data_IF_978756897847
#
_entry.id   IF_978756897847
#
_cell.length_a   1.000
_cell.length_b   1.000
_cell.length_c   1.000
_cell.angle_alpha   90.00
_cell.angle_beta   90.00
_cell.angle_gamma   90.00
#
_symmetry.space_group_name_H-M   'P 1'
#
loop_
_entity.id
_entity.type
_entity.pdbx_description
1 polymer ?
#
# COMPACT_ATOMS: atom_id res chain seq x y z
N UNK A 1 -22.78 9.77 -25.97
CA UNK A 1 -23.81 10.76 -25.84
C UNK A 1 -24.79 10.34 -27.17
N UNK A 2 -26.10 10.40 -27.28
CA UNK A 2 -26.94 10.55 -28.46
C UNK A 2 -27.47 11.50 -28.91
N UNK A 3 -26.56 11.87 -30.30
CA UNK A 3 -27.22 13.35 -30.31
C UNK A 3 -28.29 12.75 -31.63
N UNK A 4 -29.37 13.47 -32.15
CA UNK A 4 -30.56 13.28 -32.77
C UNK A 4 -29.63 13.92 -34.04
N UNK A 5 -29.81 13.41 -35.14
CA UNK A 5 -29.62 13.73 -36.95
C UNK A 5 -28.51 14.89 -36.83
N UNK A 6 -28.31 16.44 -37.16
CA UNK A 6 -27.58 17.21 -37.08
C UNK A 6 -27.12 17.88 -36.41
N UNK A 7 -28.34 18.50 -35.30
CA UNK A 7 -27.83 18.92 -34.33
C UNK A 7 -29.31 18.28 -33.48
N UNK A 8 -28.66 18.10 -32.06
CA UNK A 8 -29.88 17.91 -30.85
C UNK A 8 -29.68 19.37 -30.09
N UNK A 9 -31.07 19.90 -29.44
CA UNK A 9 -30.72 21.16 -29.28
C UNK A 9 -31.20 20.91 -27.22
N UNK A 10 -31.31 19.35 -27.43
CA UNK A 10 -31.58 18.76 -25.38
C UNK A 10 -30.20 18.52 -24.94
N UNK A 11 -29.51 17.63 -25.77
CA UNK A 11 -27.99 18.06 -25.18
C UNK A 11 -27.16 18.78 -24.93
N UNK A 12 -26.96 19.68 -26.45
CA UNK A 12 -26.72 21.21 -26.22
C UNK A 12 -26.40 21.94 -25.63
N UNK A 13 -28.06 22.28 -25.11
CA UNK A 13 -28.77 22.87 -24.01
C UNK A 13 -28.24 22.52 -22.85
N UNK A 14 -27.86 21.17 -22.74
CA UNK A 14 -27.02 20.61 -21.27
C UNK A 14 -25.92 20.90 -21.08
N UNK A 15 -25.29 20.91 -21.79
CA UNK A 15 -23.75 20.83 -22.57
C UNK A 15 -23.30 22.40 -21.72
N UNK A 16 -23.92 23.07 -22.32
CA UNK A 16 -23.95 24.57 -21.55
C UNK A 16 -23.70 25.04 -20.26
N UNK A 17 -24.54 24.06 -19.99
CA UNK A 17 -24.18 23.82 -17.93
C UNK A 17 -23.39 23.26 -17.94
N UNK A 18 -23.29 22.01 -17.99
CA UNK A 18 -22.48 20.95 -17.03
C UNK A 18 -21.10 21.17 -17.85
N UNK A 19 -20.89 21.96 -19.04
CA UNK A 19 -19.23 21.79 -19.15
C UNK A 19 -18.31 22.82 -18.69
N UNK A 20 -19.10 24.59 -18.57
CA UNK A 20 -18.77 25.37 -17.25
C UNK A 20 -18.15 24.87 -15.76
N UNK A 21 -19.64 24.00 -15.58
CA UNK A 21 -19.59 23.74 -13.80
C UNK A 21 -18.44 22.82 -14.21
N UNK A 22 -18.47 21.83 -15.12
CA UNK A 22 -17.35 20.50 -14.46
C UNK A 22 -16.24 21.67 -14.65
N UNK A 23 -15.98 22.32 -15.70
CA UNK A 23 -14.22 23.28 -15.75
C UNK A 23 -14.47 23.86 -13.95
N UNK A 24 -15.09 25.20 -13.50
CA UNK A 24 -14.97 25.68 -12.50
C UNK A 24 -14.67 24.53 -11.53
N UNK A 25 -15.45 23.25 -11.04
CA UNK A 25 -15.19 22.77 -10.19
C UNK A 25 -13.45 21.95 -9.68
N UNK A 26 -13.28 21.57 -11.13
CA UNK A 26 -11.82 20.85 -11.97
C UNK A 26 -11.18 22.01 -10.90
N UNK A 27 -11.32 23.15 -11.66
CA UNK A 27 -10.02 24.64 -11.09
C UNK A 27 -10.06 24.51 -9.49
N UNK A 28 -11.23 24.71 -8.67
CA UNK A 28 -11.33 24.58 -7.22
C UNK A 28 -10.82 23.51 -6.85
N UNK A 29 -11.08 22.27 -7.05
CA UNK A 29 -10.37 20.84 -6.63
C UNK A 29 -8.73 20.88 -7.06
N UNK A 30 -8.20 21.36 -7.84
CA UNK A 30 -6.89 21.65 -8.13
C UNK A 30 -6.18 22.40 -7.49
N UNK A 31 -6.89 23.75 -6.86
CA UNK A 31 -6.74 24.50 -5.95
C UNK A 31 -6.47 23.90 -4.84
N UNK A 32 -7.82 23.67 -4.49
CA UNK A 32 -7.44 22.83 -2.86
C UNK A 32 -6.55 21.85 -2.86
N UNK A 33 -6.31 21.44 -3.73
CA UNK A 33 -5.34 19.64 -3.83
C UNK A 33 -4.06 20.11 -3.73
N UNK A 34 -3.87 21.23 -4.42
CA UNK A 34 -2.38 22.00 -4.55
C UNK A 34 -2.22 22.47 -3.19
N UNK A 35 -2.59 23.10 -2.62
CA UNK A 35 -3.04 23.52 -1.09
C UNK A 35 -2.77 22.32 -0.07
N UNK A 36 -3.39 21.07 -0.16
CA UNK A 36 -2.98 20.11 0.80
C UNK A 36 -1.80 19.74 0.55
N UNK A 37 -1.23 19.08 -0.72
CA UNK A 37 0.14 18.93 -0.90
C UNK A 37 0.79 19.46 -0.87
N UNK A 38 1.26 20.93 -0.75
CA UNK A 38 2.18 21.86 -0.43
C UNK A 38 2.05 21.76 1.15
N UNK A 39 1.38 21.77 1.87
CA UNK A 39 1.12 21.88 3.74
C UNK A 39 1.03 20.40 3.98
N UNK A 40 1.58 19.35 3.55
CA UNK A 40 1.28 17.76 3.89
C UNK A 40 2.19 18.18 4.77
N UNK A 41 1.65 17.56 5.96
CA UNK A 41 2.76 17.09 7.40
C UNK A 41 2.47 15.66 7.58
N UNK A 42 3.35 14.52 7.77
CA UNK A 42 3.80 13.51 7.78
C UNK A 42 3.94 13.17 8.68
N UNK A 43 3.52 12.65 9.68
CA UNK A 43 3.74 11.99 11.40
C UNK A 43 4.37 10.56 11.02
N UNK A 44 5.61 10.66 10.96
CA UNK A 44 6.71 9.11 10.89
C UNK A 44 6.39 8.08 12.35
N UNK A 45 6.26 8.91 13.15
CA UNK A 45 6.03 8.39 14.24
C UNK A 45 5.12 7.39 15.00
N UNK A 46 4.18 8.13 14.31
CA UNK A 46 2.48 7.84 14.11
C UNK A 46 2.55 6.70 12.93
N UNK A 47 3.16 6.81 11.77
CA UNK A 47 2.80 5.49 11.10
C UNK A 47 3.78 4.22 11.50
N UNK A 48 5.22 4.41 12.41
CA UNK A 48 5.75 3.58 12.94
C UNK A 48 4.59 2.67 14.00
N UNK A 49 4.10 3.48 14.82
CA UNK A 49 2.78 3.12 15.85
C UNK A 49 1.78 2.06 15.48
N UNK A 50 1.32 2.48 14.12
CA UNK A 50 0.35 2.00 13.61
C UNK A 50 0.74 0.57 13.27
N UNK A 51 1.37 0.64 12.47
CA UNK A 51 2.37 -0.26 12.01
C UNK A 51 2.40 -1.62 13.13
N UNK A 52 3.51 -0.98 14.13
CA UNK A 52 3.55 -1.60 15.44
C UNK A 52 1.87 -2.55 16.05
N UNK A 53 1.20 -1.64 15.66
CA UNK A 53 0.18 -2.17 16.52
C UNK A 53 -0.88 -3.55 15.44
N UNK A 54 -0.26 -3.63 14.45
CA UNK A 54 -0.83 -4.66 13.33
C UNK A 54 0.10 -5.65 13.93
N UNK A 55 1.25 -5.52 14.92
CA UNK A 55 2.02 -7.01 15.76
C UNK A 55 2.05 -7.93 14.93
N UNK A 56 2.93 -7.21 13.35
CA UNK A 56 3.77 -8.22 12.56
C UNK A 56 3.05 -8.40 11.44
N UNK A 57 1.24 -8.54 11.64
CA UNK A 57 0.45 -9.20 10.62
C UNK A 57 0.36 -8.64 8.80
N UNK A 58 1.33 -7.27 9.12
CA UNK A 58 1.11 -6.43 7.25
C UNK A 58 2.73 -7.47 6.77
N UNK A 59 3.62 -8.22 7.88
CA UNK A 59 4.31 -8.67 7.22
C UNK A 59 4.41 -10.48 7.09
N UNK A 60 3.37 -10.65 7.26
CA UNK A 60 2.75 -12.41 7.03
C UNK A 60 3.86 -13.04 5.81
N UNK A 61 3.59 -12.09 5.04
CA UNK A 61 3.91 -12.68 3.24
C UNK A 61 5.22 -12.63 3.28
N UNK A 62 6.04 -11.74 3.53
CA UNK A 62 7.65 -11.62 3.65
C UNK A 62 8.10 -13.12 4.77
N UNK A 63 7.85 -12.93 5.54
CA UNK A 63 8.11 -14.55 6.63
C UNK A 63 7.57 -15.58 5.61
N UNK A 64 6.27 -15.75 5.09
CA UNK A 64 5.50 -16.72 4.23
C UNK A 64 7.28 -16.99 2.89
N UNK A 65 7.21 -16.04 2.48
CA UNK A 65 8.39 -16.03 1.37
C UNK A 65 9.51 -16.73 2.06
N UNK A 66 10.31 -16.13 2.63
CA UNK A 66 11.88 -16.96 3.46
C UNK A 66 11.37 -18.33 4.24
N UNK A 67 10.52 -18.69 4.58
CA UNK A 67 10.03 -20.07 4.86
C UNK A 67 10.09 -21.35 3.49
N UNK A 68 9.17 -20.86 2.39
CA UNK A 68 9.63 -20.96 1.08
C UNK A 68 10.70 -21.34 0.34
N UNK A 69 11.76 -20.22 0.63
CA UNK A 69 13.06 -20.01 -0.06
C UNK A 69 14.15 -20.70 0.83
N UNK A 70 13.69 -20.94 2.02
CA UNK A 70 14.40 -21.80 3.00
C UNK A 70 14.27 -23.78 2.83
N UNK A 71 13.21 -23.72 1.92
CA UNK A 71 12.49 -25.65 1.46
C UNK A 71 11.30 -25.56 2.06
N UNK A 72 10.25 -25.09 2.50
CA UNK A 72 9.20 -25.30 2.84
C UNK A 72 8.30 -25.13 1.64
N UNK A 73 7.69 -25.85 1.42
CA UNK A 73 6.55 -25.94 0.39
C UNK A 73 5.64 -24.89 0.48
N UNK A 74 4.88 -24.74 -0.79
CA UNK A 74 4.50 -23.04 -0.65
C UNK A 74 2.97 -23.12 -0.05
N UNK A 75 2.31 -24.17 -0.54
CA UNK A 75 1.30 -24.61 0.40
C UNK A 75 1.04 -24.60 1.65
N UNK A 76 2.45 -25.46 2.65
CA UNK A 76 2.65 -25.68 3.95
C UNK A 76 3.13 -24.46 3.94
N UNK A 77 3.59 -23.69 4.09
CA UNK A 77 4.20 -22.26 4.58
C UNK A 77 2.72 -21.46 4.33
N UNK A 78 1.85 -21.43 3.38
CA UNK A 78 0.69 -20.78 3.37
C UNK A 78 -0.09 -20.93 4.63
N UNK A 79 -0.56 -22.29 4.59
CA UNK A 79 -1.70 -22.87 5.76
C UNK A 79 -0.86 -22.49 7.23
N UNK A 80 0.45 -22.63 7.19
CA UNK A 80 1.45 -22.41 8.74
C UNK A 80 1.49 -20.69 8.70
N UNK A 81 0.96 -19.74 7.71
CA UNK A 81 1.05 -18.45 8.22
C UNK A 81 -0.31 -18.30 8.75
N UNK A 82 -1.30 -18.68 7.76
CA UNK A 82 -2.85 -18.90 7.95
C UNK A 82 -3.10 -19.43 9.47
N UNK A 83 -2.49 -20.09 9.79
CA UNK A 83 -2.77 -20.57 11.51
C UNK A 83 -2.28 -19.59 12.23
N UNK A 84 -0.85 -19.33 12.04
CA UNK A 84 -0.22 -18.11 12.67
C UNK A 84 -1.02 -16.53 12.30
N UNK A 85 -1.91 -16.62 11.62
CA UNK A 85 -2.44 -15.52 11.60
C UNK A 85 -3.66 -15.00 12.13
N UNK A 86 -4.36 -16.16 12.29
CA UNK A 86 -5.66 -16.47 13.04
C UNK A 86 -5.53 -15.84 14.09
N UNK A 87 -7.08 -14.75 14.12
CA UNK A 87 -7.26 -14.76 15.63
C UNK A 87 -7.18 -15.37 16.64
N UNK A 88 -6.37 -15.58 17.52
CA UNK A 88 -6.13 -16.15 18.96
C UNK A 88 -6.86 -15.14 19.75
N UNK A 89 -7.56 -14.75 20.21
CA UNK A 89 -7.88 -13.79 21.05
C UNK A 89 -7.00 -13.01 21.74
N UNK A 90 -5.75 -13.39 21.73
CA UNK A 90 -4.60 -13.40 22.36
C UNK A 90 -3.49 -11.97 22.15
N UNK A 91 -3.19 -10.94 22.35
CA UNK A 91 -2.18 -9.99 21.73
C UNK A 91 -0.94 -10.19 21.88
N UNK A 92 -0.46 -11.13 21.41
CA UNK A 92 0.59 -11.94 20.99
C UNK A 92 1.39 -11.36 19.51
N UNK A 93 2.58 -10.85 19.71
CA UNK A 93 2.81 -10.39 18.42
C UNK A 93 3.30 -11.75 17.67
N UNK A 94 3.27 -11.87 16.14
CA UNK A 94 3.70 -12.75 14.93
C UNK A 94 4.90 -13.14 15.40
N UNK A 95 6.07 -12.36 15.94
CA UNK A 95 7.39 -13.00 15.96
C UNK A 95 7.25 -13.77 17.15
N UNK A 96 6.83 -13.84 17.97
CA UNK A 96 6.46 -14.63 19.25
C UNK A 96 5.76 -16.11 18.81
N UNK A 97 4.68 -15.81 18.25
CA UNK A 97 3.89 -16.97 17.69
C UNK A 97 4.54 -17.26 16.89
N UNK A 98 5.16 -17.31 16.02
CA UNK A 98 6.10 -18.34 14.99
C UNK A 98 7.35 -18.89 15.62
N UNK A 99 7.93 -18.08 16.60
CA UNK A 99 8.97 -18.71 17.47
C UNK A 99 8.49 -20.01 18.69
N UNK A 100 7.19 -20.00 18.67
CA UNK A 100 6.76 -21.56 18.88
C UNK A 100 6.93 -22.71 18.41
N UNK A 101 6.89 -22.17 16.88
CA UNK A 101 6.72 -23.07 16.00
C UNK A 101 7.95 -24.26 15.70
N UNK A 102 7.67 -25.37 15.72
CA UNK A 102 9.31 -25.80 16.01
C UNK A 102 9.33 -26.07 13.79
N UNK A 103 8.48 -25.96 13.19
CA UNK A 103 8.51 -26.09 11.53
C UNK A 103 9.37 -24.40 11.15
N UNK A 104 8.55 -23.50 12.15
CA UNK A 104 9.43 -22.48 11.93
C UNK A 104 10.85 -22.29 12.16
N UNK A 105 11.03 -23.03 13.47
CA UNK A 105 12.66 -22.43 13.98
C UNK A 105 13.63 -23.09 13.55
N UNK A 106 12.99 -24.40 13.38
CA UNK A 106 13.99 -25.13 12.35
C UNK A 106 14.91 -24.43 11.19
N UNK A 107 14.04 -23.33 10.24
CA UNK A 107 14.20 -22.97 9.15
C UNK A 107 14.71 -21.63 9.34
N UNK A 108 14.83 -20.92 10.46
CA UNK A 108 14.62 -19.63 10.95
C UNK A 108 14.73 -19.14 12.27
N UNK A 109 15.84 -18.46 12.91
CA UNK A 109 16.50 -18.00 13.60
C UNK A 109 15.51 -17.30 14.71
N UNK A 110 15.56 -16.49 15.61
CA UNK A 110 14.56 -15.65 15.84
C UNK A 110 15.38 -14.26 15.95
N UNK A 111 16.52 -14.06 15.19
CA UNK A 111 17.09 -13.01 15.11
C UNK A 111 16.22 -12.67 13.41
N UNK A 112 16.16 -13.89 12.33
CA UNK A 112 15.69 -13.83 10.90
C UNK A 112 14.21 -13.29 11.47
N UNK A 113 13.42 -14.05 12.12
CA UNK A 113 12.24 -13.65 12.49
C UNK A 113 11.75 -11.95 12.73
N UNK A 114 12.97 -11.86 13.62
CA UNK A 114 12.61 -10.18 13.97
C UNK A 114 12.99 -9.25 12.83
N UNK A 115 13.93 -9.41 11.86
CA UNK A 115 14.24 -9.09 10.07
C UNK A 115 13.19 -9.02 9.55
N UNK A 116 12.80 -10.26 9.61
CA UNK A 116 11.43 -10.58 8.13
C UNK A 116 10.11 -9.76 8.53
N UNK A 117 9.93 -9.41 9.84
CA UNK A 117 9.12 -8.87 10.25
C UNK A 117 8.97 -7.64 10.70
N UNK A 118 10.48 -6.96 10.43
CA UNK A 118 10.67 -5.19 10.16
C UNK A 118 9.98 -4.58 9.17
N UNK A 119 9.50 -3.64 9.16
CA UNK A 119 8.77 -2.92 7.95
C UNK A 119 9.15 -1.80 7.24
N UNK A 120 10.57 -1.56 8.16
CA UNK A 120 11.83 -1.14 7.29
C UNK A 120 12.77 -1.56 5.89
N UNK A 121 12.36 -2.70 6.40
CA UNK A 121 13.03 -3.67 5.63
C UNK A 121 13.00 -4.24 4.16
N UNK A 122 11.56 -3.79 4.53
CA UNK A 122 10.13 -4.63 3.01
C UNK A 122 9.77 -3.68 1.92
N UNK A 123 10.28 -2.20 1.94
CA UNK A 123 10.54 -1.13 1.07
C UNK A 123 10.67 -0.76 -0.53
N UNK A 124 11.80 -2.10 -0.42
CA UNK A 124 12.91 -1.76 -1.59
C UNK A 124 12.16 -1.00 -2.87
N UNK A 125 11.15 -2.01 -3.42
CA UNK A 125 10.66 -1.69 -4.32
C UNK A 125 9.80 -0.28 -4.77
N UNK A 126 9.78 0.49 -3.27
CA UNK A 126 8.40 1.67 -3.35
C UNK A 126 9.50 2.83 -3.54
N UNK A 127 11.06 3.09 -2.78
CA UNK A 127 11.90 3.75 -3.36
C UNK A 127 12.39 3.79 -5.08
N UNK A 128 12.59 2.78 -5.76
CA UNK A 128 12.59 2.97 -7.18
C UNK A 128 11.45 3.02 -7.89
N UNK A 129 10.14 2.87 -7.26
CA UNK A 129 8.92 3.20 -7.97
C UNK A 129 8.66 4.87 -8.02
N UNK A 130 9.00 5.56 -7.04
CA UNK A 130 9.49 6.93 -6.61
C UNK A 130 10.53 7.17 -7.38
N UNK A 131 11.27 7.04 -7.66
CA UNK A 131 12.38 7.96 -8.21
C UNK A 131 11.95 7.38 -9.72
N UNK A 132 11.62 6.46 -10.31
CA UNK A 132 11.58 6.34 -11.83
C UNK A 132 10.31 7.21 -11.90
N UNK A 133 9.42 7.54 -11.11
CA UNK A 133 8.15 8.58 -11.40
C UNK A 133 8.95 9.38 -11.24
N UNK A 134 9.45 10.41 -10.65
CA UNK A 134 10.15 11.55 -10.94
C UNK A 134 10.83 12.18 -11.66
N UNK A 135 11.88 10.79 -11.85
CA UNK A 135 12.27 11.26 -13.27
C UNK A 135 11.89 11.12 -14.71
N UNK A 136 10.77 10.95 -14.97
CA UNK A 136 9.71 10.79 -15.75
C UNK A 136 9.16 12.15 -15.88
N UNK A 137 8.88 12.73 -14.75
CA UNK A 137 8.08 13.94 -14.58
C UNK A 137 8.99 15.42 -14.65
N UNK A 138 9.99 15.31 -14.12
CA UNK A 138 11.13 16.19 -13.76
C UNK A 138 11.29 17.10 -15.19
N UNK A 139 11.66 16.85 -16.13
CA UNK A 139 12.04 17.27 -17.45
C UNK A 139 10.98 17.94 -18.13
N UNK A 140 9.34 17.60 -17.38
CA UNK A 140 8.16 18.13 -17.81
C UNK A 140 8.28 19.63 -17.10
N UNK A 141 8.53 19.65 -15.87
CA UNK A 141 8.25 20.37 -15.01
C UNK A 141 9.52 21.46 -15.28
N UNK A 142 10.74 21.43 -15.76
CA UNK A 142 11.54 22.46 -16.22
C UNK A 142 11.86 22.71 -17.73
N UNK A 143 10.90 22.41 -18.57
CA UNK A 143 10.71 22.83 -20.47
C UNK A 143 9.39 23.77 -20.15
#
# INVERSE_FOLDING_TARGET
MVQWHERDLSNSANERIVLPHAILLLDDTLEKMTRVISGLHVDADRMAANLASARGSAMTENLMLALTNRGLPRAEAHELMRNLTRDTGEPTPLSERASRYPRVTRLLTPADIAELLDPARYVEAAAAKCDRLVDRIRPRLEA
#
